data_IF_440832372695
#
_entry.id   IF_440832372695
#
_cell.length_a   1.000
_cell.length_b   1.000
_cell.length_c   1.000
_cell.angle_alpha   90.00
_cell.angle_beta   90.00
_cell.angle_gamma   90.00
#
_symmetry.space_group_name_H-M   'P 1'
#
loop_
_entity.id
_entity.type
_entity.pdbx_description
1 polymer ?
#
# COMPACT_ATOMS: atom_id res chain seq x y z
N UNK A 1 -0.15 -88.46 -5.91
CA UNK A 1 0.74 -88.22 -4.97
C UNK A 1 2.32 -87.09 -6.23
N UNK A 2 2.13 -86.83 -7.21
CA UNK A 2 3.25 -85.65 -8.00
C UNK A 2 2.64 -84.84 -8.17
N UNK A 3 1.43 -84.79 -8.87
CA UNK A 3 0.72 -83.30 -8.76
C UNK A 3 0.89 -82.28 -7.53
N UNK A 4 0.28 -82.95 -6.37
CA UNK A 4 -0.06 -82.15 -5.02
C UNK A 4 1.64 -81.75 -4.93
N UNK A 5 2.42 -82.01 -5.19
CA UNK A 5 3.82 -81.69 -4.76
C UNK A 5 4.20 -80.66 -5.96
N UNK A 6 3.62 -80.61 -6.77
CA UNK A 6 3.96 -79.74 -8.06
C UNK A 6 3.47 -78.27 -7.76
N UNK A 7 2.13 -78.64 -7.40
CA UNK A 7 0.83 -76.97 -7.14
C UNK A 7 1.54 -76.70 -5.52
N UNK A 8 2.25 -76.90 -4.65
CA UNK A 8 2.82 -76.31 -3.71
C UNK A 8 4.20 -75.48 -3.79
N UNK A 9 5.01 -76.29 -4.87
CA UNK A 9 5.95 -75.47 -5.15
C UNK A 9 5.64 -74.47 -6.17
N UNK A 10 4.98 -74.45 -7.03
CA UNK A 10 4.60 -73.34 -7.68
C UNK A 10 3.93 -72.36 -6.72
N UNK A 11 2.94 -72.62 -5.60
CA UNK A 11 2.67 -71.61 -4.93
C UNK A 11 3.80 -71.42 -3.95
N UNK A 12 4.82 -71.83 -3.31
CA UNK A 12 6.14 -71.29 -2.96
C UNK A 12 7.16 -70.34 -3.40
N UNK A 13 7.05 -70.45 -4.35
CA UNK A 13 8.43 -69.68 -5.93
C UNK A 13 7.08 -68.74 -6.17
N UNK A 14 5.76 -68.35 -6.23
CA UNK A 14 5.08 -67.30 -6.91
C UNK A 14 4.96 -66.30 -5.29
N UNK A 15 5.04 -66.51 -4.03
CA UNK A 15 5.21 -65.88 -3.14
C UNK A 15 6.31 -64.71 -2.52
N UNK A 16 7.71 -66.03 -3.20
CA UNK A 16 8.80 -65.25 -2.91
C UNK A 16 9.34 -63.87 -4.08
N UNK A 17 7.98 -63.62 -4.95
CA UNK A 17 8.26 -61.98 -5.73
C UNK A 17 7.69 -61.14 -5.59
N UNK A 18 6.85 -61.39 -4.98
CA UNK A 18 6.51 -59.88 -3.54
C UNK A 18 6.88 -59.13 -3.13
N UNK A 19 8.12 -59.35 -3.33
CA UNK A 19 9.31 -58.47 -2.36
C UNK A 19 9.98 -57.60 -3.16
N UNK A 20 9.77 -56.61 -3.73
CA UNK A 20 10.53 -55.79 -4.30
C UNK A 20 10.10 -54.48 -3.35
N UNK A 21 10.74 -54.31 -2.11
CA UNK A 21 10.66 -53.30 -1.18
C UNK A 21 11.33 -51.82 -2.38
N UNK A 22 10.04 -51.16 -2.53
CA UNK A 22 10.37 -49.78 -2.89
C UNK A 22 11.33 -48.97 -1.81
N UNK A 23 12.27 -48.54 -2.49
CA UNK A 23 13.40 -48.03 -1.90
C UNK A 23 12.29 -46.91 -1.05
N UNK A 24 12.42 -46.25 0.12
CA UNK A 24 12.45 -45.14 0.97
C UNK A 24 12.59 -43.86 -0.28
N UNK A 25 11.19 -43.63 -0.92
CA UNK A 25 11.24 -42.25 -1.80
C UNK A 25 11.92 -41.03 -0.57
N UNK A 26 13.26 -40.65 -1.78
CA UNK A 26 14.12 -39.60 -0.75
C UNK A 26 13.39 -38.42 -0.58
N UNK A 27 13.16 -37.62 0.74
CA UNK A 27 12.20 -36.91 0.97
C UNK A 27 12.75 -36.07 0.00
N UNK A 28 11.76 -34.95 -0.85
CA UNK A 28 11.91 -34.04 -1.63
C UNK A 28 12.88 -33.18 -0.77
N UNK A 29 13.45 -32.53 -1.86
CA UNK A 29 14.54 -31.71 -1.27
C UNK A 29 14.23 -30.52 -0.94
N UNK A 30 14.29 -30.12 0.27
CA UNK A 30 13.94 -28.88 0.72
C UNK A 30 13.58 -27.62 -0.50
N UNK A 31 12.82 -26.72 -0.66
CA UNK A 31 12.32 -25.97 -0.93
C UNK A 31 13.60 -24.81 -1.32
N UNK A 32 13.97 -24.81 -2.82
CA UNK A 32 14.99 -24.07 -3.15
C UNK A 32 14.33 -22.20 -2.96
N UNK A 33 15.33 -21.41 -1.73
CA UNK A 33 15.37 -20.15 -0.76
C UNK A 33 15.03 -19.79 -2.68
N UNK A 34 13.72 -18.63 -2.47
CA UNK A 34 13.66 -17.45 -3.68
C UNK A 34 14.74 -17.28 -3.82
N UNK A 35 14.70 -16.62 -5.32
CA UNK A 35 15.70 -15.80 -5.48
C UNK A 35 15.10 -14.06 -5.76
N UNK A 36 16.48 -13.17 -5.92
CA UNK A 36 15.75 -11.92 -5.76
C UNK A 36 14.22 -11.15 -6.30
N UNK A 37 14.42 -12.03 -7.86
CA UNK A 37 13.14 -11.55 -8.52
C UNK A 37 11.97 -12.45 -8.27
N UNK A 38 12.36 -13.64 -8.20
CA UNK A 38 11.29 -14.63 -7.06
C UNK A 38 10.52 -13.69 -6.11
N UNK A 39 11.29 -13.08 -5.04
CA UNK A 39 10.80 -12.53 -3.93
C UNK A 39 9.88 -11.40 -4.19
N UNK A 40 11.24 -10.47 -5.61
CA UNK A 40 9.70 -9.38 -5.62
C UNK A 40 8.10 -10.04 -6.43
N UNK A 41 8.59 -10.39 -7.34
CA UNK A 41 6.97 -11.73 -7.84
C UNK A 41 5.99 -11.75 -6.74
N UNK A 42 6.29 -12.55 -5.46
CA UNK A 42 5.59 -12.82 -4.49
C UNK A 42 5.13 -12.03 -3.82
N UNK A 43 5.91 -10.89 -3.82
CA UNK A 43 5.57 -9.16 -3.02
C UNK A 43 3.99 -9.17 -3.90
N UNK A 44 4.54 -8.96 -5.56
CA UNK A 44 3.41 -8.74 -6.41
C UNK A 44 2.12 -9.29 -5.81
N UNK A 45 2.33 -10.94 -5.84
CA UNK A 45 1.17 -12.05 -6.03
C UNK A 45 0.43 -11.64 -4.72
N UNK A 46 0.99 -11.24 -3.95
CA UNK A 46 0.23 -11.05 -2.26
C UNK A 46 -0.66 -9.70 -2.50
N UNK A 47 -0.59 -8.50 -3.16
CA UNK A 47 -1.00 -7.86 -3.53
C UNK A 47 -2.14 -7.88 -4.64
N UNK A 48 -1.86 -8.77 -5.71
CA UNK A 48 -3.03 -9.46 -6.51
C UNK A 48 -3.84 -10.29 -6.22
N UNK A 49 -3.46 -11.19 -4.71
CA UNK A 49 -4.72 -11.54 -4.42
C UNK A 49 -5.12 -10.61 -3.02
N UNK A 50 -4.70 -9.57 -2.92
CA UNK A 50 -5.17 -9.06 -1.41
C UNK A 50 -4.89 -9.25 -0.21
N UNK A 51 -3.72 -9.65 -0.26
CA UNK A 51 -2.98 -10.50 0.99
C UNK A 51 -2.61 -9.37 1.79
N UNK A 52 -2.80 -8.42 1.93
CA UNK A 52 -2.12 -7.36 2.75
C UNK A 52 -0.82 -8.02 4.42
N UNK A 53 -1.70 -9.10 4.78
CA UNK A 53 -0.74 -9.31 5.59
C UNK A 53 0.39 -9.93 5.34
N UNK A 54 0.16 -11.45 4.34
CA UNK A 54 0.84 -11.69 3.24
C UNK A 54 2.12 -10.57 3.04
N UNK A 55 1.86 -9.91 2.06
CA UNK A 55 2.64 -9.07 1.73
C UNK A 55 3.64 -8.51 2.94
N UNK A 56 2.85 -7.82 3.95
CA UNK A 56 3.62 -6.98 5.12
C UNK A 56 4.59 -8.54 5.57
N UNK A 57 4.68 -9.92 5.85
CA UNK A 57 5.34 -10.41 6.27
C UNK A 57 6.32 -11.05 5.31
N UNK A 58 6.28 -11.27 3.90
CA UNK A 58 7.21 -11.46 3.26
C UNK A 58 8.01 -10.36 2.83
N UNK A 59 7.55 -8.87 2.92
CA UNK A 59 8.35 -7.92 2.61
C UNK A 59 9.96 -7.38 3.56
N UNK A 60 9.62 -8.14 5.00
CA UNK A 60 10.59 -7.71 5.54
C UNK A 60 11.13 -9.38 6.48
N UNK A 61 12.14 -9.13 6.93
CA UNK A 61 12.97 -10.40 7.94
C UNK A 61 11.50 -10.30 9.16
N UNK A 62 11.53 -11.51 9.53
CA UNK A 62 10.47 -12.56 10.80
C UNK A 62 10.77 -10.91 12.06
N UNK A 63 12.19 -10.54 12.79
CA UNK A 63 12.44 -10.16 13.89
C UNK A 63 12.00 -8.36 13.01
N UNK A 64 11.84 -7.58 12.01
CA UNK A 64 11.61 -6.81 11.85
C UNK A 64 10.32 -6.39 11.82
N UNK A 65 9.59 -7.47 11.09
CA UNK A 65 7.53 -7.67 11.12
C UNK A 65 7.71 -7.81 12.78
N UNK A 66 8.27 -8.32 14.00
CA UNK A 66 7.62 -8.62 15.10
C UNK A 66 8.10 -6.86 15.67
N UNK A 67 8.82 -6.21 15.10
CA UNK A 67 8.78 -4.85 15.72
C UNK A 67 8.04 -4.13 15.48
N UNK A 68 7.66 -4.10 13.84
CA UNK A 68 6.72 -3.33 13.22
C UNK A 68 5.16 -3.71 13.95
N UNK A 69 4.93 -5.19 14.34
CA UNK A 69 3.88 -5.16 14.82
C UNK A 69 3.30 -4.78 16.52
N UNK A 70 4.53 -4.37 16.99
CA UNK A 70 4.41 -3.75 18.31
C UNK A 70 4.69 -2.06 18.13
N UNK A 71 4.94 -1.59 17.04
CA UNK A 71 4.73 -0.18 16.52
C UNK A 71 3.70 0.23 16.27
N UNK A 72 3.00 -0.95 16.05
CA UNK A 72 1.56 -0.68 15.05
C UNK A 72 0.39 -0.74 16.29
N UNK A 73 0.94 -1.67 17.27
CA UNK A 73 -0.06 -1.63 18.52
C UNK A 73 -0.25 -0.79 19.49
N UNK A 74 1.27 -0.01 19.26
CA UNK A 74 1.43 1.69 20.30
C UNK A 74 0.78 2.50 19.01
N UNK A 75 0.15 2.45 17.77
CA UNK A 75 -0.37 3.59 17.20
C UNK A 75 0.82 4.04 16.59
N UNK A 76 2.45 3.74 16.39
CA UNK A 76 3.23 4.75 15.79
C UNK A 76 3.09 4.12 14.13
N UNK A 77 3.12 3.63 13.80
CA UNK A 77 2.60 3.10 12.52
C UNK A 77 1.79 2.41 11.92
N UNK A 78 1.60 2.69 10.89
CA UNK A 78 0.86 1.56 9.94
C UNK A 78 1.12 0.85 8.71
N UNK A 79 2.57 0.85 8.86
CA UNK A 79 3.29 -0.29 7.95
C UNK A 79 2.44 -1.09 7.37
N UNK A 80 2.44 -1.72 6.34
CA UNK A 80 2.71 -1.27 5.54
C UNK A 80 1.77 -0.50 4.62
N UNK A 81 0.65 0.35 5.29
CA UNK A 81 0.19 1.16 4.63
C UNK A 81 0.73 2.19 4.19
N UNK A 82 2.05 2.96 4.82
CA UNK A 82 2.85 3.89 4.71
C UNK A 82 3.93 3.92 3.69
N UNK A 83 4.04 2.55 2.92
CA UNK A 83 4.29 2.50 1.54
C UNK A 83 3.31 2.91 0.03
N UNK A 84 2.43 3.11 0.63
CA UNK A 84 0.86 3.72 -0.60
C UNK A 84 1.10 5.17 -0.90
N UNK A 85 0.80 5.99 -1.67
CA UNK A 85 0.48 7.18 -1.79
C UNK A 85 -0.33 7.68 -1.08
N UNK A 86 -0.57 9.37 -0.41
CA UNK A 86 -1.47 9.45 0.29
C UNK A 86 -2.19 8.53 1.54
N UNK A 87 -0.93 7.87 2.28
CA UNK A 87 -0.69 6.87 3.54
C UNK A 87 -1.42 7.12 4.49
N UNK A 88 -1.50 8.61 4.91
CA UNK A 88 -1.46 9.44 5.91
C UNK A 88 -3.47 9.76 5.78
N UNK A 89 -3.84 9.33 4.60
CA UNK A 89 -5.31 9.64 4.26
C UNK A 89 -6.30 8.40 4.32
N UNK A 90 -4.97 7.04 4.47
CA UNK A 90 -6.31 5.18 4.53
C UNK A 90 -6.95 5.89 5.15
N UNK A 91 -6.82 5.88 6.98
CA UNK A 91 -7.68 5.72 7.94
C UNK A 91 -8.13 6.30 8.17
N UNK A 92 -7.98 8.27 7.79
CA UNK A 92 -9.17 8.46 8.13
C UNK A 92 -10.67 8.58 6.65
N UNK A 93 -9.78 8.16 5.91
CA UNK A 93 -10.90 7.45 4.82
C UNK A 93 -11.76 6.70 4.48
N UNK A 94 -11.34 5.59 5.20
CA UNK A 94 -12.33 4.33 6.07
C UNK A 94 -13.07 4.77 6.75
N UNK A 95 -12.77 5.62 7.89
CA UNK A 95 -13.40 5.96 8.84
C UNK A 95 -14.54 6.88 8.47
N UNK A 96 -14.46 7.61 7.58
CA UNK A 96 -15.15 8.22 6.21
C UNK A 96 -16.61 7.71 5.91
N UNK A 97 -15.88 7.18 5.54
CA UNK A 97 -16.67 5.65 4.45
C UNK A 97 -17.76 4.80 5.66
N UNK A 98 -17.15 4.49 6.18
CA UNK A 98 -17.64 3.74 7.55
C UNK A 98 -18.72 4.30 8.49
N UNK A 99 -18.54 5.35 8.56
CA UNK A 99 -19.20 6.30 9.65
C UNK A 99 -20.85 6.35 9.18
N UNK A 100 -21.85 6.35 10.61
CA UNK A 100 -23.18 6.30 10.05
C UNK A 100 -23.36 7.51 9.05
N UNK A 101 -24.31 7.18 8.40
CA UNK A 101 -25.04 8.44 7.17
C UNK A 101 -24.09 8.56 6.15
N UNK A 102 -22.86 7.98 6.40
CA UNK A 102 -22.07 7.96 5.14
C UNK A 102 -22.24 8.51 3.51
N UNK A 103 -23.02 7.63 3.13
CA UNK A 103 -23.62 7.14 1.96
C UNK A 103 -24.81 8.25 1.66
N UNK A 104 -25.70 8.98 2.47
CA UNK A 104 -26.05 10.38 1.77
C UNK A 104 -25.16 11.26 2.11
N UNK A 105 -24.83 11.68 2.66
CA UNK A 105 -23.45 12.50 2.94
C UNK A 105 -22.63 12.50 1.66
N UNK A 106 -21.71 11.49 1.81
CA UNK A 106 -20.80 11.26 0.52
C UNK A 106 -21.05 11.87 -0.96
N UNK A 107 -23.18 10.97 -1.30
CA UNK A 107 -23.52 10.93 -2.45
C UNK A 107 -23.85 12.60 -2.50
N UNK A 108 -24.40 13.42 -1.46
CA UNK A 108 -24.63 14.80 -1.25
C UNK A 108 -23.69 15.60 -1.94
N UNK A 109 -22.40 15.40 -1.29
CA UNK A 109 -21.27 15.86 -1.30
C UNK A 109 -20.34 16.22 -2.57
N UNK A 110 -20.73 14.44 -3.10
CA UNK A 110 -20.16 14.43 -4.86
C UNK A 110 -20.96 15.22 -5.99
N UNK A 111 -22.42 15.13 -5.81
CA UNK A 111 -23.12 15.43 -6.74
C UNK A 111 -22.55 17.61 -5.81
N UNK A 112 -22.88 17.85 -5.19
CA UNK A 112 -23.04 19.15 -4.73
C UNK A 112 -20.98 19.78 -5.29
N UNK A 113 -19.99 18.83 -5.32
CA UNK A 113 -19.18 19.50 -5.92
C UNK A 113 -17.78 19.00 -6.68
N UNK A 114 -18.54 17.67 -7.19
CA UNK A 114 -17.98 16.91 -8.34
C UNK A 114 -18.46 16.83 -9.35
N UNK A 115 -19.91 16.34 -9.05
CA UNK A 115 -20.65 16.06 -10.50
C UNK A 115 -20.60 17.83 -11.54
N UNK A 116 -20.15 17.14 -12.79
CA UNK A 116 -19.86 17.47 -13.82
C UNK A 116 -18.54 18.99 -13.78
N UNK A 117 -17.96 18.94 -12.72
CA UNK A 117 -16.49 19.57 -12.84
C UNK A 117 -15.55 18.83 -13.04
N UNK A 118 -15.96 18.62 -14.26
CA UNK A 118 -14.78 17.19 -15.19
C UNK A 118 -13.52 18.52 -15.40
N UNK A 119 -13.87 19.35 -16.18
CA UNK A 119 -12.51 20.47 -16.32
C UNK A 119 -11.70 20.26 -14.99
N UNK A 120 -11.94 20.79 -14.02
CA UNK A 120 -11.81 21.56 -12.86
C UNK A 120 -10.82 20.24 -12.10
N UNK A 121 -11.53 18.83 -12.18
CA UNK A 121 -10.82 17.74 -11.49
C UNK A 121 -9.57 17.47 -12.74
N UNK A 122 -9.66 17.20 -13.61
CA UNK A 122 -8.57 17.12 -15.02
C UNK A 122 -7.13 18.27 -14.62
N UNK A 123 -7.69 19.44 -14.30
CA UNK A 123 -6.48 20.39 -14.11
C UNK A 123 -6.22 20.31 -12.80
N UNK A 124 -6.69 19.51 -11.41
CA UNK A 124 -6.44 19.27 -9.91
C UNK A 124 -5.41 17.96 -10.43
N UNK A 125 -6.14 17.01 -11.46
CA UNK A 125 -4.83 15.58 -11.68
C UNK A 125 -3.55 16.16 -12.37
N UNK A 126 -3.52 17.05 -13.29
CA UNK A 126 -2.22 17.88 -14.15
C UNK A 126 -1.44 18.75 -12.71
N UNK A 127 -2.03 19.10 -12.26
CA UNK A 127 -1.78 20.14 -11.17
C UNK A 127 -0.79 19.32 -10.04
N UNK A 128 -1.57 18.86 -9.58
CA UNK A 128 -1.42 17.63 -8.52
C UNK A 128 0.02 16.32 -8.64
N UNK A 129 -0.20 15.96 -10.13
CA UNK A 129 0.83 15.64 -10.79
C UNK A 129 2.26 16.18 -10.68
N UNK A 130 2.30 17.72 -10.93
CA UNK A 130 3.39 18.41 -11.28
C UNK A 130 4.25 18.65 -9.81
N UNK A 131 3.39 18.74 -8.73
CA UNK A 131 3.69 18.86 -7.26
C UNK A 131 4.27 17.86 -6.51
N UNK A 132 3.68 16.48 -7.00
CA UNK A 132 3.91 15.78 -6.84
C UNK A 132 5.39 15.11 -6.98
N UNK A 133 5.61 15.44 -8.39
CA UNK A 133 6.80 14.91 -9.33
C UNK A 133 8.24 15.90 -8.74
N UNK A 134 7.73 17.38 -8.11
CA UNK A 134 8.34 18.36 -7.56
C UNK A 134 9.30 17.84 -6.44
N UNK A 135 7.87 17.59 -5.67
CA UNK A 135 7.93 17.01 -4.18
C UNK A 135 8.86 15.60 -4.10
N UNK A 136 8.90 14.49 -4.94
CA UNK A 136 9.82 13.17 -5.21
C UNK A 136 11.24 13.70 -5.94
N UNK A 137 10.85 14.73 -6.93
CA UNK A 137 12.40 15.00 -6.77
C UNK A 137 13.28 16.05 -5.82
N UNK A 138 13.00 16.71 -4.83
CA UNK A 138 13.56 17.16 -3.61
C UNK A 138 13.65 16.87 -2.86
N UNK A 139 12.90 15.31 -2.44
CA UNK A 139 13.21 14.58 -1.08
C UNK A 139 13.98 13.67 -1.24
N UNK A 140 14.61 14.11 0.16
CA UNK A 140 16.32 13.14 0.19
C UNK A 140 16.12 11.98 0.86
N UNK A 141 14.98 11.49 1.25
CA UNK A 141 13.54 10.17 1.97
C UNK A 141 14.10 9.08 0.79
N UNK A 142 14.26 9.31 -0.92
CA UNK A 142 14.07 8.46 -1.73
C UNK A 142 15.63 8.26 -2.66
N UNK A 143 15.79 6.94 -2.35
CA UNK A 143 17.32 6.37 -3.67
C UNK A 143 17.12 7.51 -4.91
N UNK A 144 17.61 7.00 -5.38
CA UNK A 144 17.70 7.47 -6.67
C UNK A 144 17.10 6.65 -7.45
N UNK A 145 17.40 5.38 -7.66
CA UNK A 145 16.28 4.62 -8.08
C UNK A 145 14.99 4.59 -7.77
N UNK A 146 14.79 5.23 -6.30
CA UNK A 146 12.76 5.18 -6.08
C UNK A 146 12.33 6.60 -6.50
N UNK A 147 13.15 7.00 -7.03
CA UNK A 147 12.87 8.80 -6.98
C UNK A 147 12.80 8.50 -9.08
N UNK A 148 13.38 8.33 -9.22
CA UNK A 148 12.96 7.32 -11.28
C UNK A 148 11.63 6.72 -11.37
N UNK A 149 11.68 5.79 -10.60
CA UNK A 149 10.37 5.23 -10.42
C UNK A 149 9.12 5.65 -10.13
N UNK A 150 9.47 6.51 -9.38
CA UNK A 150 7.86 6.76 -8.54
C UNK A 150 7.99 8.37 -9.54
N UNK A 151 8.45 9.33 -9.99
CA UNK A 151 8.36 10.01 -10.90
C UNK A 151 7.55 9.59 -12.49
N UNK A 152 8.12 7.88 -12.97
CA UNK A 152 7.23 7.33 -14.10
C UNK A 152 5.99 7.15 -13.19
N UNK A 153 5.46 6.48 -12.13
CA UNK A 153 4.18 5.90 -11.58
C UNK A 153 3.52 7.58 -11.49
N UNK A 154 3.82 8.74 -11.04
CA UNK A 154 2.95 9.90 -10.76
C UNK A 154 2.78 10.90 -12.34
N UNK A 155 3.39 9.72 -13.09
CA UNK A 155 3.49 10.75 -14.81
C UNK A 155 1.88 9.71 -15.27
N UNK A 156 2.32 8.67 -14.74
CA UNK A 156 0.75 7.22 -14.99
C UNK A 156 -0.62 7.88 -14.13
N UNK A 157 -0.36 8.53 -13.21
CA UNK A 157 -1.55 8.58 -12.10
C UNK A 157 -2.28 10.21 -12.87
N UNK A 158 -1.47 10.82 -13.19
CA UNK A 158 -1.67 12.50 -13.29
C UNK A 158 -2.20 12.35 -14.90
N UNK A 159 -1.72 11.15 -15.44
CA UNK A 159 -2.44 11.20 -16.73
C UNK A 159 -3.96 10.43 -17.16
N UNK A 160 -3.80 9.36 -16.27
CA UNK A 160 -4.92 8.82 -16.16
C UNK A 160 -6.18 10.02 -15.24
N UNK A 161 -5.84 10.56 -14.06
CA UNK A 161 -6.65 11.62 -13.73
C UNK A 161 -7.59 12.52 -14.77
N UNK A 162 -6.31 12.95 -15.37
CA UNK A 162 -6.66 13.94 -16.65
C UNK A 162 -7.83 13.14 -17.73
N UNK A 163 -8.22 11.81 -17.68
CA UNK A 163 -8.97 11.66 -18.82
C UNK A 163 -9.83 10.83 -17.83
N UNK A 164 -9.76 9.98 -16.91
CA UNK A 164 -10.74 9.62 -16.06
C UNK A 164 -12.46 9.96 -15.49
N UNK A 165 -13.58 9.39 -15.99
CA UNK A 165 -14.60 9.93 -15.71
C UNK A 165 -14.87 10.35 -14.42
N UNK A 166 -14.06 10.93 -13.43
CA UNK A 166 -14.12 11.02 -12.01
C UNK A 166 -15.37 12.05 -11.38
N UNK A 167 -15.89 12.81 -12.62
CA UNK A 167 -17.21 14.05 -12.42
C UNK A 167 -18.46 12.81 -12.82
N UNK A 168 -18.55 11.76 -13.03
CA UNK A 168 -19.37 11.19 -13.39
C UNK A 168 -20.45 10.18 -12.14
N UNK A 169 -21.36 11.07 -12.42
CA UNK A 169 -23.00 10.82 -11.17
C UNK A 169 -22.93 9.52 -11.38
N UNK A 170 -23.19 9.11 -12.69
CA UNK A 170 -23.80 7.47 -12.52
C UNK A 170 -22.57 6.48 -12.22
N UNK A 171 -21.33 6.78 -12.65
CA UNK A 171 -20.08 5.70 -11.28
C UNK A 171 -19.99 6.16 -10.07
N UNK A 172 -20.12 7.20 -9.50
CA UNK A 172 -20.12 7.38 -8.35
C UNK A 172 -21.45 6.65 -7.75
N UNK A 173 -22.05 7.02 -8.30
CA UNK A 173 -23.35 6.59 -7.83
C UNK A 173 -23.58 5.15 -7.27
N UNK A 174 -22.76 4.12 -8.19
CA UNK A 174 -22.46 3.44 -8.58
C UNK A 174 -21.43 2.67 -7.73
N UNK A 175 -20.22 3.21 -7.13
CA UNK A 175 -19.21 3.14 -6.36
C UNK A 175 -19.10 3.80 -5.07
N UNK A 176 -20.13 4.36 -4.44
CA UNK A 176 -20.13 4.76 -2.99
C UNK A 176 -21.04 3.46 -2.68
N UNK A 177 -21.95 3.58 -2.66
CA UNK A 177 -22.50 2.25 -1.69
C UNK A 177 -21.58 1.25 -2.00
N UNK A 178 -20.71 0.21 -2.58
CA UNK A 178 -19.80 -0.64 -2.63
C UNK A 178 -18.58 -0.20 -1.70
N UNK A 179 -18.09 0.73 -1.73
CA UNK A 179 -16.74 1.43 -1.38
C UNK A 179 -17.13 1.70 0.28
N UNK A 180 -18.38 2.18 0.94
CA UNK A 180 -18.65 2.30 1.98
C UNK A 180 -19.19 1.22 2.84
N UNK A 181 -20.07 -0.18 1.95
CA UNK A 181 -20.27 -1.39 2.60
C UNK A 181 -19.08 -1.81 2.43
N UNK A 182 -17.98 -2.13 1.63
CA UNK A 182 -16.14 -2.75 2.20
C UNK A 182 -15.82 -1.81 3.49
N UNK A 183 -15.63 -0.49 3.19
CA UNK A 183 -15.07 0.20 4.56
C UNK A 183 -15.90 -0.56 6.13
N UNK A 184 -17.22 -0.41 5.77
CA UNK A 184 -17.73 -0.97 7.52
C UNK A 184 -17.40 -2.40 7.54
N UNK A 185 -17.17 -3.32 6.47
CA UNK A 185 -16.34 -4.79 6.58
C UNK A 185 -15.77 -4.88 7.22
N UNK A 186 -14.86 -3.67 6.98
CA UNK A 186 -13.01 -4.47 8.06
C UNK A 186 -13.38 -3.66 9.49
N UNK A 187 -14.34 -3.31 9.97
CA UNK A 187 -14.25 -2.83 11.13
C UNK A 187 -13.24 -1.88 11.71
N UNK A 188 -12.76 -1.34 11.11
CA UNK A 188 -11.51 -0.15 11.30
C UNK A 188 -12.24 1.17 11.34
N UNK A 189 -13.53 1.40 11.16
CA UNK A 189 -13.76 3.29 11.00
C UNK A 189 -14.02 3.45 12.41
N UNK A 190 -13.27 3.30 13.20
CA UNK A 190 -13.36 3.88 14.66
C UNK A 190 -11.94 4.17 15.26
N UNK A 191 -12.51 5.11 16.11
CA UNK A 191 -10.94 5.95 17.10
C UNK A 191 -10.40 4.51 17.37
N UNK A 192 -9.10 4.50 17.42
CA UNK A 192 -8.12 3.63 17.64
C UNK A 192 -7.83 2.09 17.08
N UNK A 193 -8.93 2.05 16.12
CA UNK A 193 -9.45 0.75 15.26
C UNK A 193 -8.25 -0.35 15.14
N UNK A 194 -7.29 0.81 14.60
CA UNK A 194 -6.19 0.23 13.98
C UNK A 194 -5.01 -0.09 14.97
N UNK A 195 -4.70 0.39 15.92
CA UNK A 195 -3.82 -0.17 16.88
C UNK A 195 -4.71 -1.25 17.88
N UNK A 196 -5.67 -1.33 18.05
CA UNK A 196 -6.65 -2.30 18.55
C UNK A 196 -6.68 -3.31 18.40
N UNK A 197 -6.96 -3.44 16.63
CA UNK A 197 -6.82 -5.01 15.84
C UNK A 197 -5.56 -5.43 15.95
N UNK A 198 -4.25 -5.07 15.73
CA UNK A 198 -3.04 -5.33 15.68
C UNK A 198 -2.89 -5.78 13.87
N UNK A 199 -1.00 -5.82 13.69
CA UNK A 199 -1.14 -5.13 12.36
C UNK A 199 -1.97 -6.33 11.91
N UNK A 200 -1.07 -8.18 11.82
CA UNK A 200 -2.00 -8.85 10.97
C UNK A 200 -3.38 -8.32 10.45
N UNK A 201 -4.20 -8.42 11.60
CA UNK A 201 -5.54 -8.65 11.54
C UNK A 201 -6.37 -7.16 10.80
N UNK A 202 -6.09 -6.02 11.09
CA UNK A 202 -6.02 -5.18 10.45
C UNK A 202 -5.75 -5.88 8.91
N UNK A 203 -4.56 -5.50 8.37
CA UNK A 203 -4.67 -5.92 6.88
C UNK A 203 -5.10 -7.29 6.40
N UNK A 204 -5.53 -8.04 7.33
CA UNK A 204 -6.20 -9.32 7.07
C UNK A 204 -7.61 -8.83 6.38
N UNK A 205 -8.39 -7.66 7.04
CA UNK A 205 -9.68 -7.08 7.54
C UNK A 205 -9.72 -5.99 6.41
N UNK A 206 -8.45 -5.78 5.99
CA UNK A 206 -8.43 -4.39 4.75
C UNK A 206 -8.62 -5.24 3.33
N UNK A 207 -8.23 -6.32 3.25
CA UNK A 207 -7.83 -7.71 2.40
C UNK A 207 -9.22 -7.43 1.27
N UNK A 208 -10.22 -7.59 1.87
CA UNK A 208 -11.88 -7.37 1.00
C UNK A 208 -12.22 -6.09 0.24
N UNK A 209 -11.96 -4.83 1.26
CA UNK A 209 -11.75 -3.83 1.09
C UNK A 209 -11.30 -3.19 -0.19
N UNK A 210 -9.50 -3.91 -0.19
CA UNK A 210 -8.92 -3.42 -1.27
C UNK A 210 -9.47 -3.88 -2.46
N UNK A 211 -9.54 -4.92 -2.54
CA UNK A 211 -10.02 -6.17 -3.72
C UNK A 211 -11.54 -5.00 -4.27
N UNK A 212 -12.44 -4.41 -3.29
CA UNK A 212 -13.57 -3.49 -3.65
C UNK A 212 -13.23 -2.16 -4.46
N UNK A 213 -11.99 -2.10 -3.73
CA UNK A 213 -11.35 -0.39 -4.00
C UNK A 213 -10.79 -0.37 -5.42
N UNK A 214 -9.77 -1.89 -5.91
CA UNK A 214 -9.42 -2.18 -7.37
C UNK A 214 -10.86 -2.38 -7.97
N UNK A 215 -11.82 -3.13 -7.66
CA UNK A 215 -13.02 -3.32 -8.61
C UNK A 215 -13.72 -2.13 -9.13
N UNK A 216 -13.33 -0.86 -8.01
CA UNK A 216 -14.18 0.62 -8.42
C UNK A 216 -13.37 0.89 -9.46
N UNK A 217 -11.77 1.02 -9.05
CA UNK A 217 -10.93 1.99 -10.04
C UNK A 217 -10.87 1.31 -11.54
N UNK A 218 -11.04 -0.22 -11.77
CA UNK A 218 -11.10 -0.81 -13.12
C UNK A 218 -12.38 0.07 -13.80
N UNK A 219 -13.58 0.10 -13.06
CA UNK A 219 -14.45 1.17 -13.60
C UNK A 219 -14.04 2.23 -13.85
N UNK A 220 -13.16 2.99 -13.51
CA UNK A 220 -12.26 4.61 -14.17
C UNK A 220 -11.13 4.27 -14.39
N UNK A 221 -11.32 2.81 -15.60
CA UNK A 221 -9.95 2.36 -16.72
C UNK A 221 -8.82 2.48 -16.14
N UNK A 222 -8.56 1.91 -14.65
CA UNK A 222 -7.87 2.05 -13.77
C UNK A 222 -7.43 0.52 -13.11
N UNK A 223 -7.27 -0.28 -14.19
CA UNK A 223 -6.89 -1.64 -13.65
C UNK A 223 -5.74 -2.77 -13.07
N UNK A 224 -5.57 -2.06 -11.75
CA UNK A 224 -4.48 -2.58 -11.19
C UNK A 224 -4.25 -3.90 -11.01
N UNK A 225 -5.08 -4.89 -10.84
CA UNK A 225 -4.81 -5.94 -11.13
C UNK A 225 -3.95 -6.56 -12.36
N UNK A 226 -4.52 -6.03 -13.59
CA UNK A 226 -3.77 -5.87 -14.87
C UNK A 226 -2.10 -5.18 -14.39
N UNK A 227 -2.41 -4.17 -14.08
CA UNK A 227 -0.42 -3.56 -13.50
C UNK A 227 -0.14 -4.54 -12.72
N UNK A 228 -0.47 -5.15 -11.95
CA UNK A 228 0.23 -6.23 -11.19
C UNK A 228 0.50 -7.61 -11.76
N UNK A 229 -0.45 -7.93 -12.86
CA UNK A 229 -0.06 -9.24 -13.38
C UNK A 229 1.24 -9.00 -14.53
N UNK A 230 0.97 -8.07 -14.99
CA UNK A 230 1.89 -6.83 -15.99
C UNK A 230 3.50 -6.90 -15.39
N UNK A 231 3.78 -7.34 -14.23
CA UNK A 231 4.88 -7.03 -13.41
C UNK A 231 6.10 -8.41 -14.01
N UNK A 232 7.06 -7.50 -14.63
CA UNK A 232 7.84 -8.76 -14.94
C UNK A 232 9.88 -7.94 -14.47
N UNK A 233 9.98 -8.76 -12.95
CA UNK A 233 10.79 -8.38 -12.94
C UNK A 233 12.37 -9.56 -13.59
N UNK A 234 13.50 -9.07 -13.68
CA UNK A 234 14.22 -9.61 -14.24
C UNK A 234 15.72 -9.44 -13.71
N UNK A 235 16.30 -9.81 -13.32
CA UNK A 235 17.78 -9.61 -12.55
C UNK A 235 18.54 -8.83 -14.12
N UNK A 236 18.95 -7.64 -13.43
CA UNK A 236 20.08 -6.85 -14.27
C UNK A 236 21.60 -7.09 -13.72
N UNK A 237 21.71 -7.09 -12.15
CA UNK A 237 22.94 -7.40 -11.51
C UNK A 237 22.56 -8.25 -10.37
N UNK A 238 23.89 -9.06 -9.85
CA UNK A 238 23.75 -9.94 -8.61
C UNK A 238 24.97 -9.82 -8.26
N UNK A 239 25.78 -9.38 -6.76
CA UNK A 239 27.46 -9.12 -6.47
C UNK A 239 26.95 -9.76 -4.80
N UNK A 240 27.38 -10.85 -4.82
CA UNK A 240 27.05 -11.44 -3.42
C UNK A 240 25.86 -11.79 -2.78
N UNK A 241 25.28 -10.34 -1.77
CA UNK A 241 24.31 -10.47 -1.05
C UNK A 241 23.28 -9.10 -1.44
N UNK A 242 23.88 -8.77 -3.12
CA UNK A 242 22.60 -7.22 -3.30
C UNK A 242 22.82 -7.82 -4.83
N UNK A 243 21.56 -7.45 -4.87
CA UNK A 243 21.04 -7.55 -6.98
C UNK A 243 20.26 -6.21 -7.08
N UNK A 244 20.16 -5.98 -8.39
CA UNK A 244 20.11 -4.86 -8.84
C UNK A 244 18.91 -5.64 -9.94
N UNK A 245 17.16 -5.27 -9.98
CA UNK A 245 16.25 -5.57 -10.67
C UNK A 245 16.01 -4.80 -11.58
N UNK A 246 15.64 -5.25 -12.98
CA UNK A 246 14.84 -4.33 -13.96
C UNK A 246 13.14 -4.70 -13.83
N UNK A 247 12.32 -3.69 -13.74
CA UNK A 247 11.04 -4.17 -13.71
C UNK A 247 10.01 -2.97 -14.65
N UNK A 248 9.37 -4.31 -15.41
CA UNK A 248 9.10 -3.16 -16.74
C UNK A 248 7.30 -3.82 -16.23
N UNK A 249 6.71 -3.29 -16.07
CA UNK A 249 4.78 -3.10 -15.97
C UNK A 249 4.21 -1.91 -16.93
N UNK A 250 3.00 -2.44 -16.97
CA UNK A 250 2.11 -1.11 -17.60
C UNK A 250 1.26 -0.52 -16.26
N UNK A 251 1.74 0.83 -16.48
CA UNK A 251 0.13 1.42 -15.33
C UNK A 251 -0.75 2.48 -16.28
N UNK A 252 -2.23 2.34 -15.95
CA UNK A 252 -3.03 3.35 -16.59
C UNK A 252 -2.75 3.45 -18.39
N UNK A 253 -1.96 2.42 -18.71
CA UNK A 253 -1.52 2.11 -19.78
C UNK A 253 -0.33 2.59 -20.94
N UNK A 254 0.48 3.17 -19.34
CA UNK A 254 1.88 3.48 -20.07
C UNK A 254 3.32 2.48 -19.77
N UNK A 255 3.95 2.02 -20.12
CA UNK A 255 5.10 1.63 -19.94
C UNK A 255 5.71 1.82 -18.35
N UNK A 256 6.00 1.37 -17.67
CA UNK A 256 7.14 1.43 -16.35
C UNK A 256 8.09 0.66 -16.90
N UNK A 257 9.24 1.20 -17.01
CA UNK A 257 10.73 0.69 -17.13
C UNK A 257 11.81 1.59 -15.95
N UNK A 258 11.80 0.68 -14.89
CA UNK A 258 12.25 1.02 -13.38
C UNK A 258 13.50 -0.08 -13.00
N UNK A 259 14.69 0.21 -12.40
CA UNK A 259 15.39 -0.24 -11.55
C UNK A 259 14.77 -0.74 -9.64
N UNK A 260 15.07 -1.72 -9.89
CA UNK A 260 14.81 -1.69 -8.04
C UNK A 260 15.89 -2.74 -7.24
N UNK A 261 16.68 -2.19 -6.40
CA UNK A 261 17.68 -2.81 -5.63
C UNK A 261 17.13 -3.80 -4.47
N UNK A 262 17.34 -5.28 -4.31
CA UNK A 262 17.30 -6.24 -3.35
C UNK A 262 18.39 -6.39 -2.56
N UNK A 263 18.20 -7.00 -1.46
CA UNK A 263 19.18 -7.22 -0.38
C UNK A 263 19.19 -8.76 0.28
N UNK A 264 20.10 -9.55 0.70
CA UNK A 264 19.68 -10.95 1.06
C UNK A 264 20.00 -11.06 2.70
N UNK A 265 18.93 -11.08 3.01
CA UNK A 265 19.48 -11.23 5.19
C UNK A 265 18.97 -12.68 5.34
N UNK A 266 19.44 -13.18 6.52
CA UNK A 266 19.15 -14.47 6.58
C UNK A 266 18.97 -15.43 6.10
N UNK A 267 19.69 -15.61 4.47
CA UNK A 267 19.36 -16.30 3.36
C UNK A 267 18.12 -16.03 2.67
N UNK A 268 17.31 -14.83 2.65
CA UNK A 268 16.00 -14.65 2.13
C UNK A 268 16.57 -13.27 1.34
N UNK A 269 15.58 -13.53 0.05
CA UNK A 269 15.94 -11.40 -0.83
C UNK A 269 14.73 -10.59 -0.15
N UNK A 270 15.15 -9.87 0.09
CA UNK A 270 14.03 -8.14 0.46
C UNK A 270 14.64 -7.19 -0.26
N UNK A 271 13.31 -6.30 -0.81
CA UNK A 271 13.77 -5.18 -1.69
C UNK A 271 14.33 -4.18 -0.40
N UNK A 272 15.39 -3.38 -0.91
CA UNK A 272 16.40 -2.68 0.12
C UNK A 272 15.82 -1.76 0.43
N UNK A 273 14.72 -0.80 -0.46
CA UNK A 273 14.31 0.32 -0.17
C UNK A 273 12.89 0.05 1.16
N UNK A 274 12.11 -0.79 0.37
CA UNK A 274 11.14 -1.07 1.24
C UNK A 274 11.85 -1.51 2.84
N UNK A 275 12.79 -2.37 3.02
CA UNK A 275 13.42 -2.74 4.13
C UNK A 275 13.66 -1.10 4.89
N UNK A 276 14.45 -0.24 3.71
CA UNK A 276 14.70 0.92 4.50
C UNK A 276 14.01 1.55 5.18
N UNK A 277 12.61 1.65 4.63
CA UNK A 277 11.27 2.50 4.94
C UNK A 277 10.91 1.95 6.57
N UNK A 278 10.65 0.73 6.40
CA UNK A 278 10.15 -0.57 7.60
C UNK A 278 11.17 -0.47 8.57
N UNK A 279 12.42 -0.12 8.21
CA UNK A 279 13.13 -0.05 9.40
C UNK A 279 13.38 1.23 10.10
N UNK A 280 12.75 2.66 9.59
CA UNK A 280 12.38 3.70 10.10
C UNK A 280 11.05 3.64 10.54
N UNK A 281 10.04 2.99 10.19
CA UNK A 281 8.60 2.75 10.46
C UNK A 281 8.73 2.27 12.12
N UNK A 282 9.74 1.03 12.05
CA UNK A 282 9.76 0.48 13.45
C UNK A 282 10.80 1.03 14.38
N UNK A 283 11.73 2.30 13.85
CA UNK A 283 12.15 2.91 14.87
C UNK A 283 11.23 4.02 15.84
N UNK A 284 10.37 4.42 15.03
CA UNK A 284 9.36 5.50 15.62
C UNK A 284 8.70 5.10 16.95
N UNK A 285 8.72 3.91 17.27
CA UNK A 285 8.38 3.25 18.47
C UNK A 285 9.30 3.57 19.58
N UNK A 286 10.45 3.19 19.18
CA UNK A 286 12.11 3.86 20.13
C UNK A 286 12.16 5.06 20.35
N UNK A 287 11.85 5.67 19.84
CA UNK A 287 11.83 7.57 19.88
C UNK A 287 10.79 7.90 21.15
N UNK A 288 11.50 8.38 22.57
CA UNK A 288 10.63 9.14 23.46
C UNK A 288 9.86 9.98 22.76
N UNK A 289 8.96 9.81 22.90
CA UNK A 289 8.26 11.40 22.86
C UNK A 289 8.22 12.40 23.09
N UNK A 290 8.88 12.99 22.29
CA UNK A 290 9.39 14.13 22.41
C UNK A 290 7.89 15.26 23.24
N UNK A 291 8.12 15.21 24.24
CA UNK A 291 7.52 15.74 25.05
C UNK A 291 6.71 17.15 23.84
N UNK A 292 5.06 17.61 24.13
CA UNK A 292 4.92 18.61 23.16
C UNK A 292 5.23 20.24 24.49
N UNK A 293 5.81 20.72 23.40
CA UNK A 293 6.10 21.95 23.40
C UNK A 293 6.71 22.75 24.90
N UNK A 294 8.02 23.02 24.54
CA UNK A 294 8.58 24.36 25.19
C UNK A 294 8.62 25.05 23.07
N UNK A 295 7.87 25.52 23.65
CA UNK A 295 7.73 27.28 21.95
C UNK A 295 9.41 27.39 21.90
N UNK A 296 10.03 27.19 20.65
CA UNK A 296 10.77 28.37 20.51
C UNK A 296 10.04 29.70 20.00
N UNK A 297 10.45 30.52 20.70
CA UNK A 297 9.57 31.67 21.00
C UNK A 297 10.19 32.45 19.08
N UNK A 298 9.36 32.90 18.44
CA UNK A 298 9.93 33.32 17.03
C UNK A 298 10.45 35.31 17.69
N UNK A 299 11.48 35.17 16.46
CA UNK A 299 12.18 36.60 16.58
C UNK A 299 11.01 37.58 16.74
N UNK A 300 11.25 38.41 17.76
CA UNK A 300 10.45 39.45 18.22
C UNK A 300 10.31 40.69 16.50
N UNK A 301 9.76 40.75 15.35
CA UNK A 301 9.85 41.47 14.27
C UNK A 301 9.26 43.40 15.50
N UNK A 302 10.02 44.13 14.97
CA UNK A 302 9.95 45.60 15.47
C UNK A 302 8.92 45.84 15.16
N UNK A 303 7.98 46.26 16.06
CA UNK A 303 6.66 47.11 16.36
C UNK A 303 6.66 48.85 15.78
N UNK A 304 6.59 48.84 14.56
CA UNK A 304 6.44 50.09 14.07
C UNK A 304 5.72 51.00 14.77
N UNK A 305 6.26 52.30 15.40
CA UNK A 305 5.18 53.16 15.77
C UNK A 305 3.89 53.46 14.78
N UNK A 306 2.71 53.88 14.98
CA UNK A 306 1.88 54.62 14.54
C UNK A 306 1.28 56.10 15.40
N UNK A 307 1.07 57.14 14.62
CA UNK A 307 1.09 58.32 16.07
C UNK A 307 -0.12 58.75 16.11
N UNK A 308 -0.23 59.38 17.58
CA UNK A 308 -1.77 59.23 18.03
C UNK A 308 -2.37 59.91 17.51
N UNK A 309 -3.69 59.60 17.57
CA UNK A 309 -5.20 60.53 16.93
C UNK A 309 -5.47 60.95 18.36
N UNK A 310 -5.71 62.55 18.38
CA UNK A 310 -6.23 63.31 18.86
C UNK A 310 -8.08 63.17 19.29
N UNK A 311 -8.43 63.45 20.39
CA UNK A 311 -9.67 63.48 20.74
C UNK A 311 -10.16 65.11 20.44
N UNK A 312 -12.11 64.91 20.30
CA UNK A 312 -12.78 65.80 20.42
C UNK A 312 -13.82 65.84 19.63
N UNK A 313 -15.17 66.04 19.41
CA UNK A 313 -16.40 66.17 20.58
C UNK A 313 -17.72 65.86 20.07
N UNK A 314 -18.44 65.12 20.99
CA UNK A 314 -19.79 65.23 21.02
C UNK A 314 -21.35 66.42 19.98
N UNK A 315 -21.27 66.01 19.65
CA UNK A 315 -23.16 66.55 19.06
C UNK A 315 -24.15 66.13 18.23
N UNK A 316 -24.92 65.72 18.66
CA UNK A 316 -26.01 65.77 18.03
C UNK A 316 -26.40 66.42 16.16
N UNK A 317 -27.28 65.24 15.72
CA UNK A 317 -28.83 66.16 15.12
C UNK A 317 -28.92 66.03 13.86
N UNK A 318 -30.32 64.86 13.41
CA UNK A 318 -31.04 65.32 12.16
C UNK A 318 -30.55 64.55 10.88
N UNK A 319 -31.64 63.82 10.82
CA UNK A 319 -32.13 63.30 9.78
C UNK A 319 -32.41 63.83 8.80
N UNK A 320 -33.19 63.63 7.82
CA UNK A 320 -33.26 62.76 6.44
C UNK A 320 -33.39 63.42 5.35
N UNK A 321 -32.55 62.57 3.82
CA UNK A 321 -33.49 62.37 2.77
C UNK A 321 -33.33 61.33 2.23
#
# INVERSE_FOLDING_TARGET
MILFRRLLTTLALALLLGGCERAPTPPPPPPKPLGPAEALTRLMQDLRRNDLAGYARHAVPPALHRRLAVAWQQGHTVWPLTELPLDDRIAPMITALAAPGAERRLTATFKQQFSGAGRELRSAAATLGLFAGQYVTSAEEYSDEERDHYLQMIAAFSQWGQRAPLAEGKRASAALPRLIGAARGTGLGGDDAFPRAGMDKALGRLGPFLRTTKDVLRTYDLDLDATLDSVHPTLAEQTGDTARLRVRYTLAGRPIDAYVRAERRDGQWYMSDLLRHAEAEAAKATTPDAAPGTDPAAPATKRRKSPPVAPRQSAAGAKPA
#
